data_IF_082056834806
#
_entry.id   IF_082056834806
#
_cell.length_a   1.000
_cell.length_b   1.000
_cell.length_c   1.000
_cell.angle_alpha   90.00
_cell.angle_beta   90.00
_cell.angle_gamma   90.00
#
_symmetry.space_group_name_H-M   'P 1'
#
loop_
_entity.id
_entity.type
_entity.pdbx_description
1 polymer ?
#
# COMPACT_ATOMS: atom_id res chain seq x y z
N UNK A 1 19.25 30.02 -25.22
CA UNK A 1 18.63 28.99 -24.46
C UNK A 1 18.12 27.93 -25.47
N UNK A 2 18.56 26.73 -25.57
CA UNK A 2 18.22 25.86 -26.23
C UNK A 2 16.67 24.78 -25.73
N UNK A 3 15.97 25.02 -26.43
CA UNK A 3 14.31 24.74 -26.11
C UNK A 3 14.60 22.85 -25.37
N UNK A 4 14.56 22.25 -24.20
CA UNK A 4 13.97 20.87 -24.15
C UNK A 4 12.71 21.17 -24.91
N UNK A 5 12.66 19.82 -25.72
CA UNK A 5 11.13 19.55 -25.98
C UNK A 5 10.85 18.32 -25.06
N UNK A 6 9.82 18.74 -24.60
CA UNK A 6 9.50 17.44 -23.45
C UNK A 6 8.93 15.69 -24.16
N UNK A 7 10.25 15.28 -24.00
CA UNK A 7 10.14 13.72 -24.27
C UNK A 7 8.99 12.95 -23.90
N UNK A 8 7.98 12.39 -24.67
CA UNK A 8 6.89 11.84 -24.16
C UNK A 8 7.31 10.52 -23.38
N UNK A 9 5.97 10.41 -22.53
CA UNK A 9 6.48 9.86 -21.37
C UNK A 9 6.85 8.22 -21.61
N UNK A 10 7.14 7.38 -21.13
CA UNK A 10 7.79 6.21 -21.50
C UNK A 10 6.82 5.54 -21.05
N UNK A 11 5.79 4.44 -21.67
CA UNK A 11 5.14 3.74 -21.24
C UNK A 11 5.85 3.02 -19.97
N UNK A 12 4.61 2.87 -18.56
CA UNK A 12 4.71 1.83 -17.97
C UNK A 12 5.53 0.76 -17.68
N UNK A 13 6.90 0.74 -17.50
CA UNK A 13 7.55 -0.95 -18.18
C UNK A 13 6.55 -2.49 -17.66
N UNK A 14 6.14 -2.39 -16.44
CA UNK A 14 5.45 -2.97 -15.51
C UNK A 14 3.97 -3.50 -15.81
N UNK A 15 3.51 -2.67 -17.32
CA UNK A 15 2.27 -2.83 -17.64
C UNK A 15 2.76 -3.56 -18.88
N UNK A 16 3.65 -3.64 -19.32
CA UNK A 16 4.48 -4.59 -20.84
C UNK A 16 4.21 -6.05 -19.91
N UNK A 17 4.44 -6.18 -18.79
CA UNK A 17 4.96 -7.83 -18.24
C UNK A 17 3.43 -7.93 -18.50
N UNK A 18 3.62 -9.88 -18.48
CA UNK A 18 2.16 -10.68 -18.59
C UNK A 18 1.81 -10.62 -17.00
N UNK A 19 -0.36 -10.87 -17.19
CA UNK A 19 -0.52 -10.37 -15.95
C UNK A 19 0.30 -11.64 -14.53
N UNK A 20 0.26 -12.87 -15.58
CA UNK A 20 0.65 -13.74 -14.07
C UNK A 20 2.08 -13.50 -13.61
N UNK A 21 3.09 -12.38 -13.89
CA UNK A 21 4.28 -12.21 -14.00
C UNK A 21 4.09 -11.08 -12.94
N UNK A 22 3.40 -10.13 -13.32
CA UNK A 22 2.97 -9.18 -12.10
C UNK A 22 2.28 -9.40 -10.73
N UNK A 23 1.32 -10.72 -10.73
CA UNK A 23 0.76 -10.78 -9.51
C UNK A 23 1.70 -11.68 -8.69
N UNK A 24 2.95 -12.52 -9.68
CA UNK A 24 4.09 -12.93 -8.54
C UNK A 24 4.68 -11.94 -8.09
N UNK A 25 5.40 -10.66 -8.78
CA UNK A 25 5.65 -9.68 -7.97
C UNK A 25 5.13 -8.77 -6.90
N UNK A 26 3.62 -8.63 -7.14
CA UNK A 26 2.62 -7.61 -5.92
C UNK A 26 2.80 -9.46 -4.86
N UNK A 27 3.02 -10.62 -5.13
CA UNK A 27 3.25 -11.81 -4.04
C UNK A 27 4.31 -11.23 -2.89
N UNK A 28 5.34 -10.48 -3.94
CA UNK A 28 6.81 -10.23 -2.69
C UNK A 28 6.53 -8.72 -2.28
N UNK A 29 5.36 -8.01 -2.29
CA UNK A 29 5.22 -6.59 -1.96
C UNK A 29 4.47 -7.11 -0.49
N UNK A 30 5.07 -5.24 0.18
CA UNK A 30 4.05 -5.29 0.99
C UNK A 30 2.84 -4.97 1.13
N UNK A 31 2.11 -5.04 2.20
CA UNK A 31 0.64 -4.54 1.60
C UNK A 31 1.22 -2.71 1.52
N UNK A 32 1.67 -1.98 1.55
CA UNK A 32 1.61 -0.95 1.64
C UNK A 32 2.54 -0.62 0.49
N UNK A 33 2.93 -0.65 -0.33
CA UNK A 33 4.14 -1.27 -1.47
C UNK A 33 2.37 -1.46 -2.26
N UNK A 34 1.48 -2.56 -2.39
CA UNK A 34 0.53 -2.60 -3.08
C UNK A 34 -0.40 -1.43 -3.13
N UNK A 35 -0.70 -1.16 -1.72
CA UNK A 35 -1.38 0.68 -1.41
C UNK A 35 -1.04 1.81 -2.83
N UNK A 36 0.58 1.63 -2.92
CA UNK A 36 0.91 3.11 -3.31
C UNK A 36 0.84 2.28 -5.02
N UNK A 37 1.02 1.07 -5.51
CA UNK A 37 1.30 0.85 -6.55
C UNK A 37 -0.93 0.76 -7.28
N UNK A 38 -1.75 0.48 -6.26
CA UNK A 38 -2.36 0.74 -6.72
C UNK A 38 -3.27 2.19 -6.49
N UNK A 39 -2.80 3.42 -6.16
CA UNK A 39 -2.47 4.58 -6.69
C UNK A 39 -2.17 4.98 -7.88
N UNK A 40 -1.15 4.64 -8.37
CA UNK A 40 -0.54 4.96 -9.69
C UNK A 40 -0.77 4.52 -10.85
N UNK A 41 -1.67 3.89 -10.97
CA UNK A 41 -2.56 3.11 -11.84
C UNK A 41 -3.64 2.73 -11.60
N UNK A 42 -4.67 3.02 -12.35
CA UNK A 42 -6.28 2.51 -12.05
C UNK A 42 -6.64 1.32 -12.88
N UNK A 43 -5.56 0.52 -13.85
CA UNK A 43 -5.16 -1.13 -13.92
C UNK A 43 -4.47 -2.10 -12.59
N UNK A 44 -3.66 -1.41 -12.32
CA UNK A 44 -2.85 -1.89 -11.45
C UNK A 44 -3.53 -1.91 -9.92
N UNK A 45 -4.44 -1.38 -9.96
CA UNK A 45 -5.48 -1.16 -9.21
C UNK A 45 -6.86 -2.71 -8.96
N UNK A 46 -6.77 -2.32 -10.13
CA UNK A 46 -8.04 -3.54 -10.59
C UNK A 46 -8.13 -4.63 -10.41
N UNK A 47 -6.55 -4.99 -11.10
CA UNK A 47 -5.74 -6.33 -11.17
C UNK A 47 -5.09 -6.86 -9.27
N UNK A 48 -5.13 -5.80 -8.64
CA UNK A 48 -4.86 -6.11 -6.98
C UNK A 48 -5.88 -6.47 -6.24
N UNK A 49 -6.96 -5.22 -6.63
CA UNK A 49 -8.43 -5.78 -5.80
C UNK A 49 -9.07 -6.98 -6.53
N UNK A 50 -8.60 -7.68 -7.50
CA UNK A 50 -9.68 -8.77 -8.15
C UNK A 50 -8.83 -10.33 -7.18
N UNK A 51 -7.45 -10.21 -7.03
CA UNK A 51 -7.25 -11.27 -5.67
C UNK A 51 -6.74 -10.65 -4.60
N UNK A 52 -7.62 -10.84 -3.78
CA UNK A 52 -7.79 -10.26 -2.37
C UNK A 52 -6.64 -11.59 -1.72
N UNK A 53 -5.94 -12.42 -2.23
CA UNK A 53 -5.74 -13.31 -1.32
C UNK A 53 -4.24 -12.75 -1.17
N UNK A 54 -3.75 -11.89 -2.84
CA UNK A 54 -2.56 -11.69 -1.88
C UNK A 54 -2.54 -10.25 -0.90
N UNK A 55 -3.80 -9.66 -0.91
CA UNK A 55 -3.41 -8.77 0.16
C UNK A 55 -3.19 -9.66 1.62
N UNK A 56 -3.98 -10.75 1.95
CA UNK A 56 -4.06 -10.99 3.03
C UNK A 56 -3.01 -11.65 3.47
N UNK A 57 -1.82 -12.04 2.24
CA UNK A 57 -0.87 -12.94 2.40
C UNK A 57 0.05 -11.66 2.46
N UNK A 58 0.46 -10.38 2.48
CA UNK A 58 1.15 -9.30 2.38
C UNK A 58 1.58 -8.68 3.59
N UNK A 59 2.89 -8.65 3.41
CA UNK A 59 3.07 -8.11 5.38
C UNK A 59 2.28 -6.67 5.42
N UNK A 60 1.72 -6.75 6.55
CA UNK A 60 1.52 -5.31 7.39
C UNK A 60 -0.20 -5.26 7.27
N UNK A 61 -0.51 -6.36 6.25
CA UNK A 61 -2.39 -6.39 5.65
C UNK A 61 -2.64 -6.58 7.05
N UNK A 62 -3.76 -5.87 7.62
CA UNK A 62 -4.91 -5.98 8.58
C UNK A 62 -6.10 -5.90 7.93
N UNK A 63 -7.18 -7.55 7.76
CA UNK A 63 -8.51 -6.90 7.35
C UNK A 63 -8.80 -6.56 8.41
N UNK A 64 -9.94 -5.81 7.87
CA UNK A 64 -10.70 -4.56 8.96
C UNK A 64 -11.44 -5.72 9.56
N UNK A 65 -11.35 -5.09 11.50
CA UNK A 65 -12.61 -6.30 11.40
C UNK A 65 -14.16 -6.34 10.94
N UNK A 66 -14.95 -7.10 10.64
CA UNK A 66 -15.98 -7.07 10.00
C UNK A 66 -16.83 -6.42 10.96
N UNK A 67 -17.68 -4.89 10.45
CA UNK A 67 -18.82 -4.48 10.87
C UNK A 67 -19.31 -5.33 10.84
N UNK A 68 -20.16 -5.48 12.30
CA UNK A 68 -21.26 -6.42 12.21
C UNK A 68 -22.49 -5.87 12.03
N UNK A 69 -22.45 -5.26 10.73
CA UNK A 69 -23.42 -5.00 9.63
C UNK A 69 -24.25 -5.84 9.67
N UNK A 70 -25.89 -6.16 9.62
CA UNK A 70 -26.54 -7.07 9.32
C UNK A 70 -26.56 -7.29 8.02
N UNK A 71 -26.41 -6.32 7.35
CA UNK A 71 -26.01 -6.54 5.56
C UNK A 71 -24.82 -7.30 5.02
N UNK A 72 -24.64 -8.52 5.08
CA UNK A 72 -23.59 -9.52 4.48
C UNK A 72 -22.73 -8.89 3.43
N UNK A 73 -22.45 -7.71 3.28
CA UNK A 73 -21.30 -7.25 2.50
C UNK A 73 -20.42 -7.73 2.58
N UNK A 74 -19.42 -8.88 2.52
CA UNK A 74 -18.53 -8.83 2.58
C UNK A 74 -17.30 -7.79 2.00
N UNK A 75 -16.65 -7.44 2.82
CA UNK A 75 -15.75 -6.27 3.24
C UNK A 75 -14.43 -7.01 2.14
N UNK A 76 -14.48 -7.83 1.40
CA UNK A 76 -13.18 -8.12 0.61
C UNK A 76 -12.83 -7.16 -0.50
N UNK A 77 -11.67 -7.38 -0.10
CA UNK A 77 -10.51 -6.49 -1.76
C UNK A 77 -10.67 -5.73 -1.69
N UNK A 78 -11.02 -4.04 -1.47
CA UNK A 78 -10.64 -2.57 -1.40
C UNK A 78 -9.03 -2.41 -0.62
N UNK A 79 -8.15 -3.00 -0.88
CA UNK A 79 -7.26 -1.89 -0.60
C UNK A 79 -7.06 -0.42 0.30
N UNK A 80 -7.19 -0.28 1.35
CA UNK A 80 -7.11 1.31 2.30
C UNK A 80 -5.91 1.14 2.64
N UNK A 81 -6.00 2.47 3.11
CA UNK A 81 -5.05 3.11 3.86
C UNK A 81 -5.49 2.32 5.60
N UNK A 82 -6.35 2.45 5.81
CA UNK A 82 -6.87 1.65 7.08
C UNK A 82 -6.62 0.37 7.59
N UNK A 83 -6.51 -0.94 6.35
CA UNK A 83 -5.76 -2.20 6.10
C UNK A 83 -4.27 -2.06 6.40
N UNK A 84 -3.53 -0.84 6.68
CA UNK A 84 -2.29 -1.06 6.47
C UNK A 84 -1.32 -0.78 7.75
N UNK A 85 -1.48 -2.09 8.81
CA UNK A 85 -0.79 -1.85 10.41
C UNK A 85 0.23 -1.61 10.92
N UNK A 86 1.26 -2.53 9.44
CA UNK A 86 2.67 -2.70 10.29
C UNK A 86 3.32 -1.88 9.05
N UNK A 87 4.70 -1.41 9.10
CA UNK A 87 5.26 -0.70 8.17
C UNK A 87 6.89 -1.56 7.86
N UNK A 88 7.39 -2.20 7.69
CA UNK A 88 8.79 -2.50 7.25
C UNK A 88 10.06 -2.11 7.61
N UNK A 89 9.96 -1.43 6.97
CA UNK A 89 10.98 -0.64 6.52
C UNK A 89 10.98 1.30 7.13
N UNK A 90 11.83 1.82 7.43
CA UNK A 90 11.97 2.93 7.81
C UNK A 90 11.56 4.02 6.70
N UNK A 91 12.09 4.01 5.26
CA UNK A 91 11.67 4.36 4.45
C UNK A 91 10.39 4.15 3.98
N UNK A 92 9.93 3.22 3.94
CA UNK A 92 8.28 3.15 3.74
C UNK A 92 7.53 3.97 4.79
N UNK A 93 8.09 4.04 6.04
CA UNK A 93 7.10 4.93 7.13
C UNK A 93 7.74 6.45 6.72
N UNK A 94 8.32 6.75 6.62
CA UNK A 94 8.71 8.26 5.85
C UNK A 94 7.87 8.82 4.51
N UNK A 95 7.51 7.59 3.68
CA UNK A 95 6.88 7.66 2.53
C UNK A 95 5.06 7.84 2.95
N UNK A 96 5.02 6.82 3.86
CA UNK A 96 4.10 6.89 4.49
C UNK A 96 3.50 7.96 5.53
N UNK A 97 3.93 8.53 6.31
CA UNK A 97 4.42 10.57 7.15
C UNK A 97 3.77 11.00 5.80
N UNK A 98 3.71 11.39 4.50
CA UNK A 98 4.21 11.88 3.26
C UNK A 98 2.90 11.77 2.75
N UNK A 99 2.34 10.80 2.83
CA UNK A 99 1.15 10.33 1.78
C UNK A 99 -0.15 10.51 2.56
N UNK A 100 0.23 10.20 3.88
CA UNK A 100 -0.83 10.28 4.58
C UNK A 100 -1.41 11.43 5.37
N UNK A 101 -0.34 12.24 5.96
CA UNK A 101 0.06 13.12 7.27
C UNK A 101 -0.15 12.01 8.37
N UNK A 102 -0.33 10.86 8.78
CA UNK A 102 -0.32 10.08 9.92
C UNK A 102 1.05 10.48 10.47
N UNK A 103 1.21 10.26 11.56
CA UNK A 103 2.24 10.07 11.91
C UNK A 103 2.50 8.56 12.15
N UNK A 104 3.67 8.11 11.89
CA UNK A 104 4.78 6.53 12.70
C UNK A 104 4.88 6.57 13.44
N UNK A 105 4.64 5.95 14.71
CA UNK A 105 5.07 5.76 15.93
C UNK A 105 5.71 4.14 15.53
N UNK A 106 7.21 4.17 16.30
CA UNK A 106 7.90 3.60 15.95
C UNK A 106 8.54 3.25 17.12
N UNK A 107 7.46 1.74 17.24
CA UNK A 107 7.56 0.81 18.90
C UNK A 107 8.35 0.03 18.41
N UNK A 108 9.91 -0.11 18.69
CA UNK A 108 11.05 -0.62 19.10
C UNK A 108 10.69 -1.80 20.06
N UNK A 109 9.52 -2.92 19.91
CA UNK A 109 10.10 -4.27 20.69
C UNK A 109 10.95 -4.53 20.29
N UNK A 110 11.67 -5.07 21.66
CA UNK A 110 13.24 -5.24 21.57
C UNK A 110 13.09 -6.74 20.63
N UNK A 111 13.82 -6.57 19.69
CA UNK A 111 14.31 -7.24 18.99
C UNK A 111 13.75 -7.58 17.18
N UNK A 112 12.97 -7.04 16.62
CA UNK A 112 12.77 -6.81 15.05
C UNK A 112 12.28 -5.07 15.26
N UNK A 113 13.13 -4.64 14.78
CA UNK A 113 12.77 -3.15 14.05
C UNK A 113 11.47 -3.36 13.08
N UNK A 114 10.02 -3.16 13.70
CA UNK A 114 8.58 -2.79 13.41
C UNK A 114 8.19 -1.65 13.23
N UNK A 115 7.67 -0.82 12.32
CA UNK A 115 6.58 0.17 12.87
C UNK A 115 5.21 -0.09 12.75
N UNK A 116 4.77 0.32 13.52
CA UNK A 116 3.47 0.27 13.69
C UNK A 116 2.81 1.75 13.35
N UNK A 117 1.64 1.61 12.62
CA UNK A 117 0.86 3.09 11.92
C UNK A 117 -0.25 3.32 13.64
N UNK A 118 0.23 4.28 13.71
CA UNK A 118 -0.78 5.01 14.97
C UNK A 118 -1.31 5.84 14.46
N UNK A 119 -2.90 5.91 14.28
CA UNK A 119 -3.67 7.31 13.86
C UNK A 119 -3.53 7.79 14.48
N UNK A 120 -2.54 8.83 14.83
CA UNK A 120 -2.03 10.25 15.50
C UNK A 120 -2.51 11.45 14.27
N UNK A 121 -3.05 12.31 14.74
CA UNK A 121 -3.50 13.61 14.11
C UNK A 121 -2.24 14.42 14.62
N UNK A 122 -1.10 15.09 14.03
CA UNK A 122 0.28 15.47 14.43
C UNK A 122 -0.30 17.28 15.08
N UNK A 123 -0.66 17.58 15.99
CA UNK A 123 -1.31 18.32 17.06
C UNK A 123 0.15 19.32 17.65
N UNK A 124 0.33 20.60 16.54
CA UNK A 124 0.91 21.58 17.26
C UNK A 124 0.77 20.93 19.10
N UNK A 125 2.49 20.83 19.17
CA UNK A 125 2.60 21.39 20.60
C UNK A 125 2.86 22.21 20.80
#
# INVERSE_FOLDING_TARGET
MPQQTPTPPAPARLLLLPPELRLEIYSHCTAFTLLLLSQTCTALRAEINSVPDILLRSYGYAPSPPCPSPSGSAAGGIVTIKNIARIQTAEEAMVCEEVTGRFVESRVRYGTGCFVLVAGRKGRW
#
